data_IF_404879982881
#
_entry.id   IF_404879982881
#
_cell.length_a   1.000
_cell.length_b   1.000
_cell.length_c   1.000
_cell.angle_alpha   90.00
_cell.angle_beta   90.00
_cell.angle_gamma   90.00
#
_symmetry.space_group_name_H-M   'P 1'
#
loop_
_entity.id
_entity.type
_entity.pdbx_description
1 polymer ?
#
# COMPACT_ATOMS: atom_id res chain seq x y z
N UNK A 1 -4.90 -8.76 3.83
CA UNK A 1 -3.38 -9.26 3.36
C UNK A 1 -3.15 -8.49 2.33
N UNK A 2 -1.90 -7.90 1.76
CA UNK A 2 -1.29 -7.41 1.09
C UNK A 2 0.10 -7.72 0.53
N UNK A 3 0.47 -7.91 -0.99
CA UNK A 3 1.81 -8.10 -1.83
C UNK A 3 1.72 -9.82 -1.42
N UNK A 4 1.08 -10.51 -1.57
CA UNK A 4 1.14 -12.12 -1.19
C UNK A 4 1.26 -12.41 -2.53
N UNK A 5 1.76 -13.81 -2.49
CA UNK A 5 1.70 -14.74 -3.88
C UNK A 5 1.14 -16.03 -3.56
N UNK A 6 -0.09 -16.19 -4.54
CA UNK A 6 -0.74 -17.75 -4.64
C UNK A 6 -0.75 -18.41 -5.85
N UNK A 7 -0.14 -19.52 -5.79
CA UNK A 7 0.36 -20.67 -7.09
C UNK A 7 -0.48 -22.06 -7.33
N UNK A 8 -0.31 -22.21 -6.30
CA UNK A 8 -0.52 -24.25 -5.99
C UNK A 8 -1.85 -24.24 -6.00
N UNK A 9 -2.65 -24.50 -6.64
CA UNK A 9 -4.01 -25.00 -6.83
C UNK A 9 -4.51 -26.22 -6.24
N UNK A 10 -5.20 -26.74 -5.53
CA UNK A 10 -6.23 -27.91 -5.12
C UNK A 10 -6.62 -28.41 -6.39
N UNK A 11 -6.01 -29.49 -6.79
CA UNK A 11 -7.06 -30.11 -7.82
C UNK A 11 -8.29 -30.27 -8.10
N UNK A 12 -9.13 -30.21 -6.59
CA UNK A 12 -10.62 -30.38 -6.34
C UNK A 12 -11.21 -29.17 -7.39
N UNK A 13 -10.45 -27.82 -7.97
CA UNK A 13 -11.42 -27.08 -8.77
C UNK A 13 -10.00 -26.36 -9.60
N UNK A 14 -10.18 -26.92 -11.13
CA UNK A 14 -9.50 -26.69 -11.63
C UNK A 14 -10.21 -25.16 -12.68
N UNK A 15 -11.29 -24.83 -12.67
CA UNK A 15 -11.79 -24.29 -13.21
C UNK A 15 -11.31 -22.56 -13.09
N UNK A 16 -10.74 -21.98 -14.57
CA UNK A 16 -10.65 -20.48 -14.36
C UNK A 16 -10.99 -19.42 -13.54
N UNK A 17 -10.02 -18.51 -12.54
CA UNK A 17 -10.32 -17.66 -11.77
C UNK A 17 -9.73 -16.72 -12.20
N UNK A 18 -9.52 -16.36 -13.33
CA UNK A 18 -8.94 -15.17 -14.22
C UNK A 18 -9.48 -14.80 -15.50
N UNK A 19 -9.73 -13.19 -15.32
CA UNK A 19 -10.00 -12.91 -17.38
C UNK A 19 -8.49 -12.16 -17.57
N UNK A 20 -8.98 -12.20 -18.77
CA UNK A 20 -7.79 -11.48 -19.31
C UNK A 20 -8.77 -9.67 -19.82
N UNK A 21 -7.70 -8.91 -20.42
CA UNK A 21 -8.12 -7.60 -20.69
C UNK A 21 -8.95 -7.37 -21.56
N UNK A 22 -9.33 -8.51 -22.86
CA UNK A 22 -10.89 -9.18 -23.73
C UNK A 22 -11.77 -9.68 -23.15
N UNK A 23 -11.70 -9.59 -21.80
CA UNK A 23 -12.82 -10.28 -20.99
C UNK A 23 -13.09 -11.65 -21.38
N UNK A 24 -11.79 -12.37 -21.39
CA UNK A 24 -12.17 -13.83 -21.58
C UNK A 24 -11.12 -14.15 -20.75
N UNK A 25 -11.30 -15.67 -20.46
CA UNK A 25 -11.28 -16.70 -19.15
C UNK A 25 -9.55 -16.74 -19.48
N UNK A 26 -8.92 -16.65 -18.47
CA UNK A 26 -7.34 -17.33 -18.69
C UNK A 26 -7.19 -18.94 -18.33
N UNK A 27 -6.87 -19.50 -19.57
CA UNK A 27 -7.54 -21.19 -19.65
C UNK A 27 -6.22 -21.80 -18.75
N UNK A 28 -6.80 -23.00 -17.80
CA UNK A 28 -6.00 -24.06 -17.22
C UNK A 28 -5.95 -24.93 -17.60
N UNK A 29 -6.29 -25.12 -18.45
CA UNK A 29 -5.97 -26.20 -20.25
C UNK A 29 -4.64 -26.85 -19.81
N UNK A 30 -4.06 -27.86 -19.02
CA UNK A 30 -2.92 -28.40 -18.67
C UNK A 30 -2.79 -27.94 -16.63
N UNK A 31 -2.20 -29.12 -16.34
CA UNK A 31 -1.97 -28.48 -14.63
C UNK A 31 -0.31 -27.54 -15.03
N UNK A 32 -0.13 -27.48 -15.73
CA UNK A 32 0.85 -26.44 -15.64
C UNK A 32 0.38 -25.02 -15.79
N UNK A 33 -0.98 -25.11 -16.73
CA UNK A 33 -1.35 -23.61 -16.11
C UNK A 33 -2.38 -23.41 -15.26
N UNK A 34 -3.05 -24.18 -14.59
CA UNK A 34 -3.58 -24.69 -13.18
C UNK A 34 -2.92 -23.38 -12.12
N UNK A 35 -1.88 -24.02 -11.50
CA UNK A 35 -0.79 -23.49 -10.95
C UNK A 35 -0.09 -22.20 -11.63
N UNK A 36 -1.12 -21.48 -12.36
CA UNK A 36 -0.28 -19.36 -12.87
C UNK A 36 -0.43 -18.97 -11.14
N UNK A 37 0.71 -18.29 -11.27
CA UNK A 37 0.83 -17.08 -9.88
C UNK A 37 -0.01 -16.09 -10.06
N UNK A 38 -0.64 -16.11 -8.83
CA UNK A 38 -1.08 -14.59 -8.49
C UNK A 38 -0.83 -13.80 -7.56
N UNK A 39 -0.53 -12.03 -7.72
CA UNK A 39 -0.41 -11.70 -6.56
C UNK A 39 -1.26 -10.68 -6.22
N UNK A 40 -2.01 -11.34 -4.75
CA UNK A 40 -2.69 -10.31 -4.12
C UNK A 40 -2.46 -9.04 -4.01
N UNK A 41 -2.77 -8.26 -4.46
CA UNK A 41 -1.80 -6.91 -4.06
C UNK A 41 -2.78 -6.35 -2.83
N UNK A 42 -3.75 -6.69 -2.51
CA UNK A 42 -4.57 -6.30 -1.43
C UNK A 42 -5.83 -7.23 -1.24
N UNK A 43 -6.15 -7.29 0.14
CA UNK A 43 -7.06 -7.90 0.72
C UNK A 43 -8.20 -7.51 1.83
N UNK A 44 -9.15 -7.80 1.74
CA UNK A 44 -10.12 -7.29 3.24
C UNK A 44 -11.30 -8.51 3.12
N UNK A 45 -12.29 -8.53 3.12
CA UNK A 45 -13.74 -10.10 2.63
C UNK A 45 -13.12 -9.96 1.28
N UNK A 46 -12.48 -9.41 0.39
CA UNK A 46 -12.44 -9.41 -1.11
C UNK A 46 -10.81 -9.95 -1.16
N UNK A 47 -10.31 -11.02 -1.97
CA UNK A 47 -8.90 -10.61 -2.57
C UNK A 47 -9.27 -9.88 -3.81
N UNK A 48 -8.26 -9.23 -3.84
CA UNK A 48 -8.10 -8.28 -5.23
C UNK A 48 -6.31 -8.50 -5.76
N UNK A 49 -6.54 -9.45 -7.26
CA UNK A 49 -5.43 -10.08 -7.65
C UNK A 49 -5.23 -9.72 -8.80
N UNK A 50 -3.83 -10.09 -9.30
CA UNK A 50 -2.91 -9.90 -10.91
C UNK A 50 -3.07 -10.99 -11.81
N UNK A 51 -3.03 -11.80 -12.39
CA UNK A 51 -2.67 -12.70 -13.26
C UNK A 51 -1.10 -12.41 -13.38
N UNK A 52 -0.07 -13.82 -13.00
CA UNK A 52 1.12 -13.73 -13.47
C UNK A 52 1.67 -14.22 -14.57
N UNK A 53 2.49 -13.82 -16.09
CA UNK A 53 2.56 -14.68 -16.57
C UNK A 53 4.36 -15.08 -17.14
N UNK A 54 4.49 -15.68 -17.24
CA UNK A 54 6.21 -16.35 -17.66
C UNK A 54 6.64 -15.48 -19.31
N UNK A 55 7.53 -15.23 -18.94
CA UNK A 55 7.80 -14.38 -20.10
C UNK A 55 8.86 -15.42 -20.87
N UNK A 56 8.52 -15.45 -22.44
CA UNK A 56 9.43 -16.47 -22.93
C UNK A 56 9.86 -15.87 -24.48
N UNK A 57 10.68 -16.64 -24.75
CA UNK A 57 11.23 -16.12 -26.30
C UNK A 57 9.85 -15.79 -27.28
N UNK A 58 9.11 -16.58 -27.37
CA UNK A 58 7.96 -16.38 -28.13
C UNK A 58 7.03 -15.31 -27.86
N UNK A 59 7.22 -14.44 -26.38
CA UNK A 59 5.93 -13.83 -26.13
C UNK A 59 6.64 -12.38 -25.30
N UNK A 60 8.00 -12.79 -25.49
CA UNK A 60 8.26 -11.42 -24.86
C UNK A 60 8.73 -9.99 -25.48
N UNK A 61 8.56 -9.95 -27.00
CA UNK A 61 8.22 -8.17 -27.32
C UNK A 61 6.77 -7.79 -26.71
N UNK A 62 5.92 -9.10 -27.28
CA UNK A 62 4.34 -8.06 -26.69
C UNK A 62 4.31 -8.04 -25.34
N UNK A 63 4.84 -9.05 -24.57
CA UNK A 63 4.91 -9.12 -22.90
C UNK A 63 5.61 -7.28 -22.38
N UNK A 64 6.70 -7.01 -23.23
CA UNK A 64 7.53 -6.30 -22.32
C UNK A 64 7.03 -4.39 -23.05
N UNK A 65 6.61 -4.62 -24.02
CA UNK A 65 6.20 -3.60 -25.02
C UNK A 65 4.57 -3.03 -23.81
N UNK A 66 4.10 -3.86 -23.52
CA UNK A 66 2.64 -3.50 -22.90
C UNK A 66 2.95 -3.35 -21.92
N UNK A 67 2.61 -1.45 -21.77
CA UNK A 67 2.89 -0.58 -20.38
C UNK A 67 2.35 -0.92 -19.47
N UNK A 68 1.32 -1.72 -19.17
CA UNK A 68 0.04 -2.00 -18.49
C UNK A 68 1.20 -3.13 -17.38
N UNK A 69 2.22 -3.81 -17.86
CA UNK A 69 2.62 -4.89 -16.86
C UNK A 69 3.79 -4.48 -16.15
N UNK A 70 4.15 -5.01 -15.19
CA UNK A 70 5.47 -4.93 -14.24
C UNK A 70 6.31 -5.85 -14.74
N UNK A 71 7.40 -5.53 -15.04
CA UNK A 71 8.19 -6.48 -15.64
C UNK A 71 9.83 -6.78 -14.71
N UNK A 72 9.37 -8.44 -14.38
CA UNK A 72 10.33 -8.32 -13.31
C UNK A 72 11.47 -9.50 -14.09
N UNK A 73 12.57 -8.72 -14.45
CA UNK A 73 13.55 -9.43 -15.34
C UNK A 73 14.57 -10.09 -14.39
N UNK A 74 15.03 -11.67 -15.32
CA UNK A 74 16.03 -11.96 -14.98
C UNK A 74 15.98 -12.80 -13.60
N UNK A 75 14.38 -12.95 -12.97
CA UNK A 75 14.03 -13.41 -12.11
C UNK A 75 13.22 -14.01 -11.64
N UNK A 76 12.40 -14.63 -11.19
CA UNK A 76 10.86 -15.12 -10.98
C UNK A 76 10.32 -14.13 -10.22
N UNK A 77 9.19 -14.28 -9.68
CA UNK A 77 8.16 -13.15 -8.81
C UNK A 77 8.57 -13.66 -7.63
N UNK A 78 9.10 -14.96 -7.23
CA UNK A 78 9.97 -15.29 -6.26
C UNK A 78 11.11 -15.13 -5.83
N UNK A 79 11.93 -14.27 -6.71
CA UNK A 79 13.22 -13.91 -6.75
C UNK A 79 14.17 -14.76 -6.91
N UNK A 80 14.42 -15.96 -7.39
CA UNK A 80 15.25 -17.04 -8.20
C UNK A 80 15.46 -16.41 -9.53
N UNK A 81 16.53 -16.76 -9.68
CA UNK A 81 17.25 -16.31 -11.14
C UNK A 81 16.68 -17.25 -11.91
N UNK A 82 16.19 -16.86 -13.27
CA UNK A 82 15.77 -17.26 -14.78
C UNK A 82 16.04 -16.70 -15.92
N UNK A 83 16.05 -17.27 -16.89
CA UNK A 83 16.71 -16.51 -18.56
C UNK A 83 15.89 -15.29 -18.59
N UNK A 84 15.15 -15.26 -18.47
CA UNK A 84 13.95 -14.01 -19.27
C UNK A 84 13.12 -13.37 -17.87
N UNK A 85 12.53 -13.72 -16.95
CA UNK A 85 11.65 -13.48 -15.90
C UNK A 85 9.80 -13.61 -16.08
N UNK A 86 9.38 -12.77 -15.62
CA UNK A 86 8.20 -12.17 -15.26
C UNK A 86 7.30 -10.97 -15.67
N UNK A 87 6.11 -11.25 -15.62
CA UNK A 87 5.35 -10.12 -15.84
C UNK A 87 3.89 -10.07 -15.26
N UNK A 88 3.81 -9.07 -14.81
CA UNK A 88 2.47 -8.98 -13.51
C UNK A 88 1.86 -8.17 -14.41
N UNK A 89 0.78 -8.82 -14.68
CA UNK A 89 -0.82 -7.68 -15.32
C UNK A 89 -1.13 -7.13 -14.74
N UNK A 90 -1.40 -5.73 -14.70
CA UNK A 90 -2.06 -4.63 -13.75
C UNK A 90 -3.46 -3.99 -14.73
N UNK A 91 -3.75 -4.67 -16.09
CA UNK A 91 -4.30 -4.04 -16.95
C UNK A 91 -5.87 -4.82 -16.49
N UNK A 92 -5.67 -5.69 -15.84
CA UNK A 92 -7.11 -6.54 -15.55
C UNK A 92 -6.98 -6.67 -13.79
N UNK A 93 -8.27 -6.69 -12.90
CA UNK A 93 -8.07 -6.89 -11.77
C UNK A 93 -9.09 -7.77 -11.52
N UNK A 94 -8.48 -8.93 -10.81
CA UNK A 94 -9.71 -10.34 -10.89
C UNK A 94 -9.94 -10.16 -9.40
N UNK A 95 -11.12 -9.98 -9.20
CA UNK A 95 -11.57 -10.25 -7.07
C UNK A 95 -12.19 -10.96 -7.01
N UNK A 96 -12.32 -11.83 -5.87
CA UNK A 96 -12.78 -12.73 -5.80
C UNK A 96 -13.24 -12.57 -3.70
N UNK A 97 -14.30 -13.06 -3.16
CA UNK A 97 -14.52 -13.32 -1.70
C UNK A 97 -13.28 -14.26 -1.38
N UNK A 98 -12.98 -13.68 -0.12
CA UNK A 98 -11.70 -14.17 0.31
C UNK A 98 -11.44 -15.59 0.92
N UNK A 99 -12.58 -16.15 1.35
CA UNK A 99 -12.94 -17.64 1.74
C UNK A 99 -12.87 -18.65 0.50
N UNK A 100 -13.71 -17.91 -0.18
CA UNK A 100 -14.10 -18.73 -1.61
C UNK A 100 -12.19 -18.64 -2.29
N UNK A 101 -11.72 -17.52 -2.46
CA UNK A 101 -9.72 -17.45 -2.84
C UNK A 101 -9.24 -18.66 -2.18
N UNK A 102 -9.28 -18.06 -0.79
CA UNK A 102 -8.14 -19.05 -0.15
C UNK A 102 -8.19 -20.19 -0.23
N UNK A 103 -9.62 -21.04 -0.56
CA UNK A 103 -10.08 -22.15 -0.56
C UNK A 103 -9.56 -23.11 -1.73
N UNK A 104 -9.11 -22.28 -3.01
CA UNK A 104 -8.73 -22.57 -3.87
C UNK A 104 -7.15 -23.36 -3.97
N UNK A 105 -6.76 -22.85 -2.52
CA UNK A 105 -5.34 -23.18 -2.73
C UNK A 105 -4.73 -24.02 -2.09
N UNK A 106 -4.00 -25.10 -2.09
CA UNK A 106 -2.71 -25.76 -1.18
C UNK A 106 -3.19 -24.59 -0.11
N UNK A 107 -2.94 -25.40 1.05
CA UNK A 107 -2.49 -25.20 2.54
C UNK A 107 -0.94 -25.84 2.63
N UNK A 108 -0.69 -25.11 3.47
CA UNK A 108 1.17 -25.33 3.56
C UNK A 108 2.16 -25.25 2.48
N UNK A 109 1.35 -25.18 1.61
CA UNK A 109 2.50 -25.28 0.24
C UNK A 109 3.62 -23.97 0.01
N UNK A 110 4.65 -24.12 -0.16
CA UNK A 110 5.53 -23.17 -0.05
C UNK A 110 5.07 -22.17 -1.25
N UNK A 111 4.87 -22.27 -2.15
CA UNK A 111 4.59 -21.21 -3.30
C UNK A 111 3.27 -20.42 -2.78
N UNK A 112 2.62 -20.76 -2.17
CA UNK A 112 1.26 -19.86 -1.45
C UNK A 112 1.38 -19.37 -0.70
N UNK A 113 0.84 -17.78 -0.01
CA UNK A 113 0.99 -16.82 0.80
C UNK A 113 2.55 -16.41 1.27
N UNK A 114 3.32 -16.30 -0.03
CA UNK A 114 4.61 -16.29 -0.01
C UNK A 114 4.69 -14.59 -0.09
N UNK A 115 5.42 -14.15 0.60
CA UNK A 115 5.73 -12.22 0.44
C UNK A 115 6.48 -12.02 -1.04
N UNK A 116 5.76 -11.06 -1.67
CA UNK A 116 6.09 -10.33 -2.58
C UNK A 116 7.49 -9.39 -2.37
N UNK A 117 8.14 -9.31 -3.15
CA UNK A 117 9.48 -8.33 -2.94
C UNK A 117 8.90 -7.25 -2.75
N UNK A 118 9.38 -6.44 -1.51
CA UNK A 118 9.12 -5.05 -1.47
C UNK A 118 8.92 -4.09 -2.70
N UNK A 119 10.27 -4.45 -3.39
CA UNK A 119 10.48 -3.16 -4.76
C UNK A 119 9.51 -3.51 -5.78
N UNK A 120 9.36 -5.13 -5.79
CA UNK A 120 8.19 -5.62 -6.90
C UNK A 120 6.79 -5.10 -6.66
N UNK A 121 6.89 -5.09 -5.27
CA UNK A 121 5.09 -4.69 -4.99
C UNK A 121 5.13 -3.08 -4.78
N UNK A 122 5.83 -2.52 -4.95
CA UNK A 122 5.95 -0.83 -5.40
C UNK A 122 5.87 -0.74 -6.14
N UNK A 123 6.49 -1.26 -7.81
CA UNK A 123 6.38 -0.96 -8.39
C UNK A 123 4.79 -1.57 -9.46
N UNK A 124 4.66 -2.84 -8.93
CA UNK A 124 3.07 -3.10 -9.10
C UNK A 124 2.14 -1.78 -8.76
N UNK A 125 2.12 -1.48 -7.40
CA UNK A 125 1.55 -0.32 -6.67
C UNK A 125 1.44 0.62 -7.93
N UNK A 126 2.32 1.13 -8.26
CA UNK A 126 3.08 2.69 -9.03
C UNK A 126 2.61 2.08 -10.49
N UNK A 127 2.43 0.95 -10.92
CA UNK A 127 1.62 0.78 -12.14
C UNK A 127 0.37 0.65 -12.07
N UNK A 128 -0.05 0.09 -11.23
CA UNK A 128 -1.69 0.24 -10.85
C UNK A 128 -2.41 1.45 -10.93
N UNK A 129 -2.08 2.29 -10.12
CA UNK A 129 -2.19 4.29 -9.63
C UNK A 129 -1.99 4.18 -11.25
N UNK A 130 -1.29 4.65 -12.10
CA UNK A 130 -0.84 5.09 -13.27
C UNK A 130 -1.84 4.48 -14.21
N UNK A 131 -2.38 2.73 -14.37
CA UNK A 131 -3.45 2.30 -15.04
C UNK A 131 -4.53 2.74 -14.81
N UNK A 132 -5.51 3.00 -13.64
CA UNK A 132 -6.13 3.49 -13.31
C UNK A 132 -6.38 4.89 -13.46
N UNK A 133 -5.17 5.84 -12.58
CA UNK A 133 -5.42 7.23 -13.82
C UNK A 133 -5.08 7.28 -15.22
N UNK A 134 -5.10 6.13 -16.06
CA UNK A 134 -5.07 6.23 -17.80
C UNK A 134 -6.44 5.70 -17.88
N UNK A 135 -7.40 5.21 -17.03
CA UNK A 135 -8.42 4.35 -17.40
C UNK A 135 -8.32 3.05 -18.35
N UNK A 136 -6.56 2.54 -18.13
CA UNK A 136 -5.97 1.02 -18.78
C UNK A 136 -6.67 -0.03 -17.62
N UNK A 137 -7.27 0.13 -16.76
CA UNK A 137 -7.77 -1.39 -16.23
C UNK A 137 -9.21 -1.59 -15.74
N UNK A 138 -9.48 -2.39 -15.61
CA UNK A 138 -10.81 -3.15 -15.69
C UNK A 138 -10.61 -4.02 -14.77
N UNK A 139 -11.96 -4.72 -14.14
CA UNK A 139 -12.36 -5.35 -12.91
C UNK A 139 -13.47 -6.62 -13.80
N UNK A 140 -13.03 -7.65 -13.12
CA UNK A 140 -13.70 -8.94 -12.97
C UNK A 140 -13.89 -9.35 -11.68
N UNK A 141 -15.08 -10.10 -11.31
CA UNK A 141 -15.46 -10.70 -10.10
C UNK A 141 -15.59 -12.06 -10.30
N UNK A 142 -15.30 -13.02 -9.87
CA UNK A 142 -15.84 -14.66 -9.68
C UNK A 142 -16.47 -14.27 -8.23
N UNK A 143 -18.12 -14.81 -8.63
CA UNK A 143 -19.17 -15.30 -6.90
C UNK A 143 -19.20 -16.49 -7.46
N UNK A 144 -18.54 -17.48 -7.70
CA UNK A 144 -18.86 -18.99 -7.72
C UNK A 144 -17.98 -19.78 -8.48
N UNK A 145 -18.73 -20.87 -8.46
CA UNK A 145 -18.80 -22.04 -9.97
C UNK A 145 -19.41 -22.74 -9.62
N UNK A 146 -20.39 -23.37 -11.16
CA UNK A 146 -21.03 -24.44 -11.56
C UNK A 146 -19.96 -25.90 -11.77
N UNK A 147 -20.98 -26.48 -12.25
CA UNK A 147 -20.25 -28.04 -12.42
C UNK A 147 -19.01 -27.64 -14.01
N UNK A 148 -19.02 -26.62 -14.49
CA UNK A 148 -18.56 -26.37 -15.56
C UNK A 148 -17.83 -25.05 -16.13
N UNK A 149 -18.21 -24.71 -15.19
CA UNK A 149 -17.82 -22.77 -15.37
C UNK A 149 -17.39 -22.25 -14.18
N UNK A 150 -16.57 -21.28 -14.34
CA UNK A 150 -16.39 -20.14 -13.09
C UNK A 150 -17.52 -18.66 -13.70
N UNK A 151 -18.56 -18.51 -12.75
CA UNK A 151 -19.32 -17.42 -12.63
C UNK A 151 -18.76 -15.97 -12.88
N UNK A 152 -18.53 -15.29 -13.37
CA UNK A 152 -18.08 -14.03 -13.27
C UNK A 152 -19.38 -12.83 -13.34
N UNK A 153 -19.03 -11.56 -12.61
CA UNK A 153 -19.73 -10.59 -12.84
C UNK A 153 -18.84 -9.67 -13.48
N UNK A 154 -18.59 -8.82 -14.96
CA UNK A 154 -18.15 -8.19 -15.57
C UNK A 154 -17.89 -7.08 -15.16
N UNK A 155 -17.08 -6.29 -15.22
CA UNK A 155 -16.90 -4.45 -14.18
C UNK A 155 -18.16 -3.28 -14.21
N UNK A 156 -19.29 -3.70 -15.44
CA UNK A 156 -20.26 -2.59 -15.13
C UNK A 156 -21.41 -3.05 -13.75
N UNK A 157 -21.39 -4.55 -13.69
CA UNK A 157 -22.15 -5.22 -12.63
C UNK A 157 -21.34 -5.31 -11.54
N UNK A 158 -20.54 -5.11 -11.52
CA UNK A 158 -19.73 -4.97 -9.57
C UNK A 158 -20.31 -3.79 -8.70
N UNK A 159 -20.47 -4.19 -7.60
CA UNK A 159 -20.62 -3.25 -7.00
C UNK A 159 -19.38 -2.14 -6.93
N UNK A 160 -19.95 -1.14 -6.60
CA UNK A 160 -19.13 0.02 -6.94
C UNK A 160 -18.17 0.22 -5.28
N UNK A 161 -18.71 -0.22 -4.31
CA UNK A 161 -17.87 -0.25 -2.72
C UNK A 161 -16.47 -1.34 -3.36
N UNK A 162 -16.45 -2.24 -4.05
CA UNK A 162 -15.28 -3.16 -4.31
C UNK A 162 -14.69 -2.58 -5.40
N UNK A 163 -15.15 -1.80 -5.96
CA UNK A 163 -13.96 -0.95 -6.68
C UNK A 163 -13.37 -0.14 -6.11
N UNK A 164 -14.12 0.59 -5.32
CA UNK A 164 -13.30 2.20 -4.45
C UNK A 164 -12.64 1.20 -3.22
N UNK A 165 -12.94 0.34 -2.45
CA UNK A 165 -12.30 -0.36 -1.75
C UNK A 165 -10.25 -0.50 -2.21
N UNK A 166 -10.59 -1.13 -3.75
CA UNK A 166 -9.38 -1.56 -4.23
C UNK A 166 -8.32 -0.11 -4.47
N UNK A 167 -9.33 1.24 -5.12
CA UNK A 167 -8.73 2.09 -5.74
C UNK A 167 -8.05 3.41 -4.06
N UNK A 168 -9.07 3.13 -3.10
CA UNK A 168 -8.56 3.83 -2.06
C UNK A 168 -7.32 3.24 -1.34
N UNK A 169 -7.16 1.72 -1.44
CA UNK A 169 -6.23 1.41 -0.76
C UNK A 169 -4.79 1.19 -1.80
N UNK A 170 -5.24 2.01 -3.02
CA UNK A 170 -3.75 2.20 -3.76
C UNK A 170 -3.83 3.67 -3.36
N UNK A 171 -4.47 4.49 -3.36
CA UNK A 171 -4.08 5.99 -2.95
C UNK A 171 -3.44 6.29 -1.46
N UNK A 172 -4.25 5.39 -0.90
CA UNK A 172 -3.67 5.59 0.90
C UNK A 172 -2.34 4.95 0.48
N UNK A 173 -1.86 4.13 0.03
CA UNK A 173 -0.48 3.30 -0.11
C UNK A 173 0.26 4.60 -0.63
N UNK A 174 0.00 5.10 -1.24
CA UNK A 174 0.81 6.21 -1.79
C UNK A 174 1.23 7.43 -1.12
N UNK A 175 0.27 7.73 -0.25
CA UNK A 175 -0.19 8.84 0.75
C UNK A 175 1.03 8.26 1.79
N UNK A 176 0.74 6.83 2.24
CA UNK A 176 2.10 6.77 3.50
C UNK A 176 2.95 6.43 2.59
N UNK A 177 3.08 5.85 1.78
CA UNK A 177 4.99 6.10 0.82
C UNK A 177 5.18 7.46 1.08
N UNK A 178 4.36 8.48 0.74
CA UNK A 178 5.29 9.96 1.16
C UNK A 178 5.03 10.22 2.52
N UNK A 179 4.70 9.20 3.37
CA UNK A 179 4.62 10.26 4.87
C UNK A 179 5.90 9.55 5.53
N UNK A 180 6.37 10.80 6.38
CA UNK A 180 7.66 10.04 6.92
C UNK A 180 7.22 9.02 8.33
N UNK A 181 8.65 8.27 7.94
CA UNK A 181 8.49 6.82 8.83
C UNK A 181 8.14 7.27 10.13
N UNK A 182 8.33 8.27 10.89
CA UNK A 182 7.89 8.56 12.44
C UNK A 182 6.95 8.93 12.26
N UNK A 183 5.93 9.51 11.59
CA UNK A 183 4.75 10.04 11.57
C UNK A 183 3.45 9.09 10.90
N UNK A 184 4.52 7.47 10.33
CA UNK A 184 3.43 6.72 9.89
C UNK A 184 2.59 5.44 10.53
N UNK A 185 2.75 5.65 12.01
CA UNK A 185 1.83 5.06 13.22
C UNK A 185 0.58 6.26 13.65
N UNK A 186 0.78 7.41 13.34
CA UNK A 186 0.12 8.44 13.68
C UNK A 186 -1.46 8.05 12.56
N UNK A 187 -1.01 7.96 11.08
CA UNK A 187 -1.39 8.01 10.39
C UNK A 187 -2.00 6.09 9.91
N UNK A 188 -1.37 5.84 10.41
CA UNK A 188 -2.12 3.67 10.28
C UNK A 188 -3.04 3.58 11.27
N UNK A 189 -2.65 4.30 12.51
CA UNK A 189 -3.75 4.47 13.64
C UNK A 189 -5.28 5.10 12.97
N UNK A 190 -5.26 5.80 12.48
CA UNK A 190 -6.79 6.31 11.75
C UNK A 190 -7.11 5.42 10.44
N UNK A 191 -6.76 4.60 9.97
CA UNK A 191 -6.95 3.74 8.86
C UNK A 191 -7.79 2.25 9.28
N UNK A 192 -8.15 1.11 8.61
CA UNK A 192 -8.55 -0.22 8.79
C UNK A 192 -7.06 -0.86 8.93
N UNK A 193 -7.56 -2.00 10.16
CA UNK A 193 -6.76 -3.01 10.44
C UNK A 193 -6.02 -3.74 9.64
N UNK A 194 -6.48 -3.80 8.25
CA UNK A 194 -5.60 -4.39 7.07
C UNK A 194 -4.26 -3.32 6.54
N UNK A 195 -4.56 -2.49 6.86
CA UNK A 195 -3.10 -1.54 6.64
C UNK A 195 -2.29 -1.35 7.52
N UNK A 196 -1.72 -2.26 8.82
CA UNK A 196 -1.50 -2.43 9.55
C UNK A 196 -0.32 -2.85 9.31
N UNK A 197 -0.02 -3.64 8.63
CA UNK A 197 1.24 -3.94 7.85
C UNK A 197 2.45 -3.55 7.10
N UNK A 198 1.91 -2.37 6.77
CA UNK A 198 2.53 -1.21 5.71
C UNK A 198 3.55 -0.66 6.22
N UNK A 199 3.59 -0.29 7.63
CA UNK A 199 5.00 0.08 8.06
C UNK A 199 5.91 -1.19 8.15
N UNK A 200 5.88 -2.11 8.47
CA UNK A 200 6.95 -3.18 8.14
C UNK A 200 7.53 -3.23 6.56
N UNK A 201 6.62 -3.19 5.75
CA UNK A 201 6.63 -3.14 4.20
C UNK A 201 7.75 -1.69 3.69
N UNK A 202 7.29 -0.50 4.37
CA UNK A 202 8.16 0.26 3.91
C UNK A 202 9.51 0.58 4.39
N UNK A 203 9.83 0.07 5.82
CA UNK A 203 10.68 -0.13 6.34
C UNK A 203 11.76 -1.21 5.79
N UNK A 204 11.53 -1.65 5.15
CA UNK A 204 11.62 -3.07 4.42
C UNK A 204 12.75 -2.50 3.07
N UNK A 205 11.28 -1.59 2.66
CA UNK A 205 11.37 -1.32 1.49
C UNK A 205 12.48 -0.23 1.63
N UNK A 206 13.15 0.79 2.35
CA UNK A 206 13.88 1.80 2.38
C UNK A 206 14.81 1.22 3.51
N UNK A 207 15.15 -0.15 3.30
CA UNK A 207 16.16 -1.04 4.61
C UNK A 207 16.82 -0.25 6.07
N UNK A 208 15.32 0.53 6.45
CA UNK A 208 15.45 0.91 8.18
C UNK A 208 15.19 -0.02 8.90
N UNK A 209 16.05 -0.07 9.98
CA UNK A 209 15.80 -1.01 11.00
C UNK A 209 14.76 -0.51 12.44
N UNK A 210 14.36 -1.12 12.90
CA UNK A 210 12.94 -0.35 13.85
C UNK A 210 14.65 0.47 14.87
N UNK A 211 15.23 -0.26 15.29
CA UNK A 211 16.58 1.08 15.88
C UNK A 211 16.80 2.30 15.43
N UNK A 212 17.07 2.18 14.27
CA UNK A 212 17.32 3.49 13.17
C UNK A 212 16.09 4.18 13.62
N UNK A 213 14.72 3.77 13.23
CA UNK A 213 13.74 4.25 13.28
C UNK A 213 13.52 5.25 14.51
N UNK A 214 13.73 4.30 15.83
CA UNK A 214 13.25 4.84 17.14
C UNK A 214 13.91 5.93 17.61
N UNK A 215 15.60 5.37 16.90
CA UNK A 215 16.80 6.94 17.16
C UNK A 215 16.36 8.18 16.71
N UNK A 216 15.59 8.00 15.77
CA UNK A 216 14.93 9.42 14.86
C UNK A 216 14.05 9.83 15.34
N UNK A 217 13.00 9.13 15.70
CA UNK A 217 11.96 9.64 16.72
C UNK A 217 12.39 10.13 17.50
N UNK A 218 13.22 9.20 18.44
CA UNK A 218 14.31 10.53 20.40
C UNK A 218 14.65 11.56 19.82
N UNK A 219 15.37 11.67 18.36
CA UNK A 219 16.11 13.16 18.19
C UNK A 219 14.90 14.18 17.69
N UNK A 220 13.97 13.68 17.38
CA UNK A 220 12.86 14.72 16.99
C UNK A 220 12.34 15.04 17.88
N UNK A 221 12.04 14.44 18.85
CA UNK A 221 11.18 14.81 20.24
C UNK A 221 12.05 15.41 21.03
N UNK A 222 13.04 15.15 21.09
CA UNK A 222 14.49 16.43 21.61
C UNK A 222 14.35 17.36 21.62
N UNK A 223 14.46 17.48 20.19
CA UNK A 223 14.25 19.07 19.27
C UNK A 223 13.16 20.07 19.23
N UNK A 224 11.99 19.01 19.60
CA UNK A 224 10.73 19.72 19.79
C UNK A 224 10.85 20.14 21.03
N UNK A 225 11.02 19.40 21.90
CA UNK A 225 10.97 20.25 23.37
C UNK A 225 11.88 21.25 23.73
N UNK A 226 12.80 21.04 23.28
CA UNK A 226 14.06 22.29 23.56
C UNK A 226 13.73 23.41 22.66
N UNK A 227 12.54 23.60 21.58
CA UNK A 227 11.96 24.78 21.07
C UNK A 227 10.67 24.64 21.99
N UNK A 228 10.03 24.20 22.52
CA UNK A 228 9.22 24.29 23.09
C UNK A 228 10.07 25.18 24.48
N UNK A 229 10.57 24.86 25.50
CA UNK A 229 11.22 25.56 26.40
C UNK A 229 11.87 26.69 25.82
N UNK A 230 12.87 26.77 24.77
CA UNK A 230 12.98 28.23 24.50
C UNK A 230 11.68 28.91 24.21
N UNK A 231 10.44 28.74 23.64
CA UNK A 231 9.48 29.57 23.46
C UNK A 231 8.65 29.86 24.98
N UNK A 232 8.68 28.89 26.25
CA UNK A 232 8.27 28.78 27.19
C UNK A 232 9.08 30.43 27.73
N UNK A 233 10.26 29.92 28.01
CA UNK A 233 11.73 31.07 28.25
C UNK A 233 11.70 32.42 27.64
N UNK A 234 11.41 32.14 26.40
CA UNK A 234 10.84 33.89 25.87
C UNK A 234 9.52 34.43 26.41
N UNK A 235 8.31 33.84 26.23
CA UNK A 235 6.93 34.62 27.03
C UNK A 235 7.31 34.79 28.23
N UNK A 236 8.03 34.14 29.11
CA UNK A 236 8.43 34.51 30.88
C UNK A 236 9.36 35.99 30.25
N UNK A 237 10.42 35.64 29.93
CA UNK A 237 10.55 37.04 29.54
C UNK A 237 9.89 38.44 28.74
N UNK A 238 9.23 38.50 27.90
CA UNK A 238 8.16 39.21 27.38
C UNK A 238 7.28 39.80 28.77
N UNK A 239 6.71 38.74 29.26
CA UNK A 239 5.78 38.74 30.68
C UNK A 239 6.70 39.78 31.82
N UNK A 240 7.33 39.35 32.07
CA UNK A 240 8.60 40.43 33.23
C UNK A 240 9.17 41.38 32.28
N UNK A 241 9.01 42.12 31.16
CA UNK A 241 8.78 43.14 30.63
C UNK A 241 7.75 44.14 30.93
N UNK A 242 6.64 43.35 30.64
CA UNK A 242 5.28 43.93 30.51
C UNK A 242 4.98 44.48 32.36
N UNK A 243 5.27 43.72 32.91
CA UNK A 243 5.42 44.08 34.36
C UNK A 243 6.09 45.22 35.26
N UNK A 244 7.70 45.28 33.98
CA UNK A 244 8.71 46.34 34.28
C UNK A 244 7.83 47.58 33.92
N UNK A 245 7.42 47.62 32.79
CA UNK A 245 6.74 49.02 31.88
C UNK A 245 5.77 49.29 32.61
N UNK A 246 4.90 48.44 33.53
CA UNK A 246 3.73 48.97 34.48
C UNK A 246 3.93 49.77 35.85
N UNK A 247 4.78 48.51 36.39
CA UNK A 247 5.38 49.58 37.59
C UNK A 247 6.09 50.86 37.57
N UNK A 248 6.80 51.08 36.48
CA UNK A 248 7.63 52.23 36.09
C UNK A 248 6.26 53.14 35.52
N UNK A 249 5.73 52.98 35.44
CA UNK A 249 4.22 53.68 34.83
C UNK A 249 3.43 54.51 36.13
N UNK A 250 3.09 53.14 37.11
CA UNK A 250 2.93 53.38 38.34
C UNK A 250 3.60 53.96 39.08
N UNK A 251 4.78 54.22 39.20
CA UNK A 251 5.86 54.95 40.11
C UNK A 251 5.77 56.30 39.39
N UNK A 252 6.19 56.93 37.97
CA UNK A 252 5.74 57.88 37.45
C UNK A 252 4.50 58.88 37.61
N UNK A 253 3.26 57.57 37.92
CA UNK A 253 1.94 58.70 38.18
C UNK A 253 1.87 59.07 39.80
N UNK A 254 2.88 58.34 40.57
CA UNK A 254 3.18 58.45 42.20
C UNK A 254 4.11 60.24 42.32
N UNK A 255 4.60 60.25 41.28
CA UNK A 255 6.03 61.41 42.10
C UNK A 255 5.31 62.54 41.52
N UNK A 256 4.36 62.59 40.11
CA UNK A 256 3.73 63.54 39.60
C UNK A 256 2.32 64.05 40.70
N UNK A 257 2.12 63.18 41.56
CA UNK A 257 1.07 63.86 42.47
C UNK A 257 1.69 64.30 43.72
N UNK A 258 2.89 64.16 44.11
CA UNK A 258 3.60 64.81 45.40
C UNK A 258 4.49 66.01 45.60
N UNK A 259 4.64 66.21 44.51
CA UNK A 259 4.76 67.75 43.48
C UNK A 259 3.66 68.83 44.05
N UNK A 260 2.70 68.80 44.28
CA UNK A 260 1.35 70.02 44.28
C UNK A 260 1.23 69.88 45.20
N UNK A 261 2.23 70.16 46.43
CA UNK A 261 1.88 70.71 48.00
C UNK A 261 3.22 71.70 48.19
N UNK A 262 2.80 73.01 47.33
CA UNK A 262 3.29 74.28 48.13
C UNK A 262 3.13 75.32 47.10
#
# INVERSE_FOLDING_TARGET
>A
MFGKLFKVRSSKNDLPIAINYLGKTIPTVNILKLNRPYVVFYSNDYVYYLSVKSITKKNKYKTTSDDRNVIVPNRNIYGKEVEIGNAINCSVINVMERNLFESLFEVDNKWNDVELDAKIYKDVMSKLRYTFSSKKTKFYQVVGFDTYKTKFIKEKKIDSQIKTAAISFIDTYFELFYTPLTKIDETLSKLPNEYSSLKKHFMHLFKITEEELNNDIQKQNEQENNVKEYNEMLNMFSNNELKKEDSKQRTKKKTKKSGLEL
#
